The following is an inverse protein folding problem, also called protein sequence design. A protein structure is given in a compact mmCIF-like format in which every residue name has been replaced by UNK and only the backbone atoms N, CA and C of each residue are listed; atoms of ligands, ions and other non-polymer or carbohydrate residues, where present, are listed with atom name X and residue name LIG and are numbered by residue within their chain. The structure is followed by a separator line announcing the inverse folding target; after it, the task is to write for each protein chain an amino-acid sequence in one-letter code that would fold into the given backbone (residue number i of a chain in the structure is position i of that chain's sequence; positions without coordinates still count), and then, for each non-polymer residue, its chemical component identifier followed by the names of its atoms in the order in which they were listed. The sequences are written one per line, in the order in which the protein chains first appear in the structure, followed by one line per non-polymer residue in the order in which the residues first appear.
data_IF_847162284647
#
_entry.id   IF_847162284647
#
_cell.length_a   1.000
_cell.length_b   1.000
_cell.length_c   1.000
_cell.angle_alpha   90.00
_cell.angle_beta   90.00
_cell.angle_gamma   90.00
#
_symmetry.space_group_name_H-M   'P 1'
#
loop_
_entity.id
_entity.type
_entity.pdbx_description
1 polymer ?
#
# COMPACT_ATOMS: atom_id res chain seq x y z
N UNK A 1 -2.43 -10.48 7.35
CA UNK A 1 -3.71 -9.68 6.98
C UNK A 1 -4.88 -10.10 7.82
N UNK A 2 -5.68 -8.59 7.25
CA UNK A 2 -7.22 -9.38 8.05
C UNK A 2 -7.99 -9.63 7.02
N UNK A 3 -8.65 -10.70 7.23
CA UNK A 3 -9.52 -11.27 6.01
C UNK A 3 -10.40 -10.14 5.90
N UNK A 4 -11.00 -9.26 6.38
CA UNK A 4 -12.38 -8.57 6.52
C UNK A 4 -12.06 -7.10 5.84
N UNK A 5 -10.53 -6.74 6.16
CA UNK A 5 -10.11 -5.60 5.05
C UNK A 5 -9.93 -6.16 3.69
N UNK A 6 -9.88 -7.12 3.66
CA UNK A 6 -9.07 -7.90 2.32
C UNK A 6 -10.21 -8.52 1.53
N UNK A 7 -11.47 -8.38 1.87
CA UNK A 7 -12.81 -8.61 1.20
C UNK A 7 -12.96 -7.53 0.94
N UNK A 8 -13.17 -6.35 2.13
CA UNK A 8 -13.72 -4.99 1.75
C UNK A 8 -12.38 -4.59 0.39
N UNK A 9 -11.35 -4.64 0.51
CA UNK A 9 -10.55 -4.54 -0.79
C UNK A 9 -10.87 -4.84 -2.36
N UNK A 10 -11.74 -6.70 -2.28
CA UNK A 10 -11.92 -7.10 -3.43
C UNK A 10 -13.02 -6.72 -3.43
N UNK A 11 -14.17 -6.09 -2.80
CA UNK A 11 -15.72 -5.65 -3.01
C UNK A 11 -15.55 -4.35 -4.23
N UNK A 12 -14.83 -3.70 -3.06
CA UNK A 12 -14.68 -1.92 -3.23
C UNK A 12 -13.87 -1.28 -4.39
N UNK A 13 -12.96 -2.39 -4.58
CA UNK A 13 -11.58 -2.31 -5.34
C UNK A 13 -10.90 -0.69 -5.53
N UNK A 14 -10.67 0.33 -4.61
CA UNK A 14 -10.47 1.09 -4.28
C UNK A 14 -9.33 1.48 -5.48
N UNK A 15 -8.70 2.54 -5.97
CA UNK A 15 -7.40 2.99 -6.29
C UNK A 15 -6.52 2.64 -5.68
N UNK A 16 -6.47 2.78 -4.43
CA UNK A 16 -5.09 2.70 -3.52
C UNK A 16 -5.41 1.79 -2.17
N UNK A 17 -4.84 1.30 -1.52
CA UNK A 17 -5.27 0.97 -0.10
C UNK A 17 -3.46 0.54 0.39
N UNK A 18 -3.48 1.76 1.15
CA UNK A 18 -2.54 2.04 2.55
C UNK A 18 -2.50 1.33 3.50
N UNK A 19 -1.25 0.37 4.04
CA UNK A 19 -1.59 -0.76 5.50
C UNK A 19 -0.29 -0.19 5.94
N UNK A 20 -0.47 -0.66 7.22
CA UNK A 20 1.08 -0.81 8.16
C UNK A 20 0.68 -1.81 9.37
N UNK A 21 0.86 -1.52 10.49
CA UNK A 21 0.72 -2.39 11.68
C UNK A 21 1.73 -3.62 11.83
N UNK A 22 2.29 -4.19 10.58
CA UNK A 22 3.15 -5.74 10.79
C UNK A 22 4.68 -4.91 9.93
N UNK A 23 5.67 -4.64 10.78
CA UNK A 23 6.65 -3.58 10.30
C UNK A 23 7.45 -4.21 9.36
N UNK A 24 7.58 -5.34 9.32
CA UNK A 24 8.18 -6.73 8.49
C UNK A 24 7.49 -6.49 7.01
N UNK A 25 6.49 -6.03 6.68
CA UNK A 25 6.45 -6.29 5.19
C UNK A 25 5.67 -5.17 4.50
N UNK A 26 7.13 -4.24 4.96
CA UNK A 26 6.96 -3.09 3.30
C UNK A 26 7.16 -3.97 1.88
N UNK A 27 6.45 -3.33 1.55
CA UNK A 27 5.97 -3.84 0.08
C UNK A 27 5.06 -2.85 -1.13
N UNK A 28 5.05 -2.96 -2.07
CA UNK A 28 3.85 -2.65 -2.86
C UNK A 28 3.46 -3.99 -3.65
N UNK A 29 2.22 -4.03 -3.69
CA UNK A 29 1.06 -5.30 -3.75
C UNK A 29 0.09 -4.47 -4.96
N UNK A 30 -0.47 -5.62 -5.21
CA UNK A 30 -2.11 -5.72 -6.38
C UNK A 30 -2.53 -6.17 -6.10
N UNK A 31 -3.91 -6.54 -4.70
CA UNK A 31 -5.30 -7.41 -5.02
C UNK A 31 -6.32 -6.59 -5.76
N UNK A 32 -6.30 -7.55 -7.04
CA UNK A 32 -7.52 -7.10 -7.96
C UNK A 32 -6.98 -5.98 -8.50
N UNK A 33 -7.54 -5.03 -8.80
CA UNK A 33 -6.90 -3.89 -9.31
C UNK A 33 -6.84 -2.98 -8.39
N UNK A 34 -6.71 -3.08 -7.17
CA UNK A 34 -6.08 -2.16 -6.02
C UNK A 34 -4.79 -2.48 -5.69
N UNK A 35 -3.93 -1.09 -6.01
CA UNK A 35 -2.50 -1.07 -5.34
C UNK A 35 -2.45 -1.13 -4.09
N UNK A 36 -1.90 -2.02 -3.40
CA UNK A 36 -1.70 -2.13 -2.24
C UNK A 36 -0.34 -2.06 -1.12
N UNK A 37 -0.23 -0.54 -0.76
CA UNK A 37 1.33 -0.17 0.01
C UNK A 37 1.69 -0.28 1.12
N UNK A 38 2.67 -0.94 1.83
CA UNK A 38 2.33 -0.82 3.34
C UNK A 38 4.74 -0.20 3.16
N UNK A 39 4.52 0.75 3.30
CA UNK A 39 5.88 1.65 3.73
C UNK A 39 6.73 1.41 4.57
N UNK A 40 6.56 0.06 5.05
CA UNK A 40 7.17 -0.30 6.65
C UNK A 40 7.47 0.67 7.44
N UNK A 41 7.99 0.30 8.63
CA UNK A 41 7.73 1.62 9.71
C UNK A 41 9.15 2.73 9.92
N UNK A 42 8.51 4.37 9.66
CA UNK A 42 8.97 5.59 10.05
C UNK A 42 10.44 5.08 10.90
N UNK A 43 10.76 4.31 11.72
CA UNK A 43 11.28 4.27 13.09
C UNK A 43 12.83 3.67 12.67
N UNK A 44 12.78 2.76 11.56
CA UNK A 44 13.68 2.36 10.28
C UNK A 44 14.23 3.35 9.39
N UNK A 45 13.70 4.56 9.15
CA UNK A 45 14.09 5.36 8.61
C UNK A 45 13.11 5.28 6.52
N UNK A 46 11.84 4.32 7.03
CA UNK A 46 11.24 3.87 5.38
C UNK A 46 10.24 4.47 5.09
N UNK A 47 9.87 4.95 4.73
CA UNK A 47 8.60 5.87 3.91
C UNK A 47 8.12 5.13 2.76
N UNK A 48 7.02 5.95 1.81
CA UNK A 48 6.41 5.60 0.53
C UNK A 48 6.22 7.03 -0.06
N UNK A 49 6.58 7.37 -1.41
CA UNK A 49 5.98 8.12 -2.06
C UNK A 49 4.95 7.75 -2.74
N UNK A 50 3.57 8.60 -2.92
CA UNK A 50 2.94 7.86 -3.96
C UNK A 50 2.28 9.13 -5.12
N UNK A 51 2.58 9.32 -6.15
CA UNK A 51 1.82 10.11 -7.65
C UNK A 51 0.78 9.58 -8.30
N UNK A 52 -0.42 10.48 -7.79
CA UNK A 52 -1.26 10.26 -8.60
C UNK A 52 -1.67 10.96 -9.31
N UNK A 53 -2.33 10.41 -10.71
CA UNK A 53 -2.40 11.30 -11.84
C UNK A 53 -3.86 10.62 -12.72
N UNK A 54 -4.32 10.93 -14.16
CA UNK A 54 -4.90 10.53 -14.74
C UNK A 54 -4.35 9.15 -15.49
N UNK A 55 -3.37 9.33 -15.40
CA UNK A 55 -2.63 8.28 -16.06
C UNK A 55 -2.38 6.70 -15.59
N UNK A 56 -2.27 7.36 -14.19
CA UNK A 56 -2.24 6.12 -13.06
C UNK A 56 -2.41 6.23 -11.71
N UNK A 57 -1.62 5.40 -11.13
CA UNK A 57 -0.42 5.87 -9.87
C UNK A 57 0.93 4.99 -10.07
N UNK A 58 1.80 6.32 -9.33
CA UNK A 58 2.88 5.47 -9.66
C UNK A 58 3.92 5.60 -7.79
N UNK A 59 4.02 4.43 -7.12
CA UNK A 59 4.56 4.33 -5.61
C UNK A 59 5.74 4.08 -5.75
N UNK A 60 6.64 4.56 -5.12
CA UNK A 60 8.21 4.47 -4.41
C UNK A 60 8.23 3.97 -3.02
N UNK A 61 8.89 3.38 -2.77
CA UNK A 61 9.01 2.96 -1.46
C UNK A 61 10.54 3.45 -1.14
N UNK A 62 11.05 4.13 -0.07
CA UNK A 62 12.14 5.31 0.06
C UNK A 62 12.44 4.81 1.70
N UNK A 63 14.17 5.26 1.79
CA UNK A 63 14.48 5.17 3.17
C UNK A 63 15.27 7.07 3.27
N UNK A 64 15.10 7.21 4.74
CA UNK A 64 16.01 8.51 5.08
C UNK A 64 17.41 8.25 5.08
#
# INVERSE_FOLDING_TARGET
GSKAIRGFIEEVKPLLALCGHVHESRCIDKISTTTVVNPGPLAKGFYGTIYISCEGIDVKLNKI
#
